data_IF_558435450614
#
_entry.id   IF_558435450614
#
_cell.length_a   1.000
_cell.length_b   1.000
_cell.length_c   1.000
_cell.angle_alpha   90.00
_cell.angle_beta   90.00
_cell.angle_gamma   90.00
#
_symmetry.space_group_name_H-M   'P 1'
#
loop_
_entity.id
_entity.type
_entity.pdbx_description
1 polymer ?
#
# COMPACT_ATOMS: atom_id res chain seq x y z
N UNK A 1 -38.15 -17.93 2.67
CA UNK A 1 -37.01 -18.26 3.95
C UNK A 1 -37.22 -19.84 4.50
N UNK A 2 -36.88 -20.63 3.11
CA UNK A 2 -37.89 -22.07 3.24
C UNK A 2 -36.60 -22.92 2.07
N UNK A 3 -35.72 -22.53 1.68
CA UNK A 3 -35.38 -23.41 1.15
C UNK A 3 -33.64 -24.77 1.54
N UNK A 4 -33.38 -23.96 2.73
CA UNK A 4 -32.08 -24.25 3.39
C UNK A 4 -31.99 -25.44 4.19
N UNK A 5 -33.15 -26.19 4.54
CA UNK A 5 -33.32 -27.31 5.80
C UNK A 5 -33.04 -28.66 4.75
N UNK A 6 -33.62 -28.85 3.54
CA UNK A 6 -33.33 -29.70 2.73
C UNK A 6 -32.60 -30.59 2.38
N UNK A 7 -31.18 -30.04 2.55
CA UNK A 7 -29.90 -30.88 2.44
C UNK A 7 -29.09 -31.34 4.00
N UNK A 8 -29.68 -30.81 5.17
CA UNK A 8 -29.30 -31.27 6.28
C UNK A 8 -27.67 -30.65 6.62
N UNK A 9 -27.33 -29.50 5.84
CA UNK A 9 -26.62 -28.85 6.26
C UNK A 9 -26.31 -27.97 7.46
N UNK A 10 -26.04 -27.81 8.08
CA UNK A 10 -25.41 -26.71 9.09
C UNK A 10 -24.21 -26.39 8.88
N UNK A 11 -24.42 -25.14 8.16
CA UNK A 11 -22.75 -24.56 8.28
C UNK A 11 -22.53 -24.04 9.64
N UNK A 12 -21.03 -24.80 10.02
CA UNK A 12 -20.81 -24.18 11.24
C UNK A 12 -20.34 -22.38 11.27
N UNK A 13 -21.09 -21.58 11.64
CA UNK A 13 -20.51 -20.52 11.53
C UNK A 13 -19.19 -19.80 12.73
N UNK A 14 -19.25 -20.75 13.26
CA UNK A 14 -18.08 -19.94 14.41
C UNK A 14 -16.75 -20.36 14.17
N UNK A 15 -16.52 -21.32 13.06
CA UNK A 15 -14.85 -21.54 12.47
C UNK A 15 -14.96 -20.00 11.72
N UNK A 16 -15.71 -20.28 10.93
CA UNK A 16 -15.47 -18.59 9.58
C UNK A 16 -15.10 -17.62 10.54
N UNK A 17 -16.20 -17.32 11.61
CA UNK A 17 -16.13 -15.94 12.36
C UNK A 17 -14.49 -15.87 12.70
N UNK A 18 -14.05 -17.17 13.91
CA UNK A 18 -12.69 -17.03 14.31
C UNK A 18 -11.58 -17.06 13.46
N UNK A 19 -11.84 -17.76 12.48
CA UNK A 19 -10.44 -17.74 12.00
C UNK A 19 -10.05 -16.24 10.93
N UNK A 20 -11.57 -16.14 10.67
CA UNK A 20 -11.19 -14.44 10.14
C UNK A 20 -11.23 -13.45 11.29
N UNK A 21 -11.26 -13.36 12.31
CA UNK A 21 -11.36 -12.97 13.47
C UNK A 21 -9.61 -12.78 13.90
N UNK A 22 -9.03 -14.13 13.87
CA UNK A 22 -7.98 -13.64 14.10
C UNK A 22 -6.49 -13.72 13.16
N UNK A 23 -7.37 -13.78 11.92
CA UNK A 23 -6.80 -13.23 10.96
C UNK A 23 -6.84 -11.51 10.94
N UNK A 24 -7.58 -11.17 11.31
CA UNK A 24 -8.44 -9.67 11.83
C UNK A 24 -6.93 -9.02 12.68
N UNK A 25 -6.64 -9.67 13.79
CA UNK A 25 -6.18 -9.04 14.71
C UNK A 25 -4.60 -9.35 14.89
N UNK A 26 -3.87 -10.19 13.63
CA UNK A 26 -2.53 -10.53 13.31
C UNK A 26 -2.34 -9.29 12.14
N UNK A 27 -3.56 -9.21 10.99
CA UNK A 27 -3.31 -7.46 10.38
C UNK A 27 -3.89 -6.42 10.84
N UNK A 28 -4.22 -6.28 12.32
CA UNK A 28 -4.30 -5.12 13.18
C UNK A 28 -3.08 -4.35 13.23
N UNK A 29 -1.88 -4.65 13.45
CA UNK A 29 -0.59 -4.02 13.08
C UNK A 29 -0.82 -3.11 11.91
N UNK A 30 -1.18 -3.25 10.78
CA UNK A 30 -0.70 -2.98 9.38
C UNK A 30 -2.35 -2.55 8.48
N UNK A 31 -3.12 -2.16 9.50
CA UNK A 31 -4.15 -1.04 8.96
C UNK A 31 -4.93 -1.70 8.19
N UNK A 32 -5.07 -2.32 7.97
CA UNK A 32 -6.57 -3.38 7.55
C UNK A 32 -7.67 -3.34 8.41
N UNK A 33 -8.55 -2.10 8.24
CA UNK A 33 -9.85 -1.82 8.52
C UNK A 33 -10.54 -3.12 7.78
N UNK A 34 -11.56 -3.93 8.26
CA UNK A 34 -12.25 -4.74 7.71
C UNK A 34 -11.85 -6.13 6.73
N UNK A 35 -11.87 -7.25 7.10
CA UNK A 35 -11.85 -8.47 6.89
C UNK A 35 -12.93 -8.73 6.40
N UNK A 36 -13.18 -8.52 5.10
CA UNK A 36 -14.83 -8.24 5.03
C UNK A 36 -13.97 -10.06 3.50
N UNK A 37 -15.28 -10.96 3.24
CA UNK A 37 -14.82 -11.83 2.29
C UNK A 37 -14.09 -11.19 0.67
N UNK A 38 -14.77 -9.99 0.51
CA UNK A 38 -14.30 -9.20 -0.47
C UNK A 38 -12.82 -8.50 -0.25
N UNK A 39 -12.61 -8.60 0.86
CA UNK A 39 -10.66 -7.66 0.65
C UNK A 39 -10.04 -9.43 0.95
N UNK A 40 -10.64 -10.27 1.22
CA UNK A 40 -9.70 -11.96 0.65
C UNK A 40 -9.36 -11.66 -0.29
N UNK A 41 -10.57 -12.14 -1.18
CA UNK A 41 -10.97 -12.60 -2.53
C UNK A 41 -10.20 -11.30 -3.29
N UNK A 42 -9.68 -10.16 -3.34
CA UNK A 42 -9.02 -8.89 -3.74
C UNK A 42 -7.63 -9.16 -3.31
N UNK A 43 -7.24 -9.59 -2.03
CA UNK A 43 -6.22 -9.83 -1.39
C UNK A 43 -5.41 -11.42 -2.77
N UNK A 44 -6.35 -12.45 -2.88
CA UNK A 44 -5.76 -13.67 -3.88
C UNK A 44 -5.73 -13.13 -4.72
N UNK A 45 -6.54 -12.19 -5.53
CA UNK A 45 -6.36 -11.99 -6.42
C UNK A 45 -5.27 -10.94 -7.12
N UNK A 46 -5.25 -9.95 -6.31
CA UNK A 46 -4.12 -9.24 -6.63
C UNK A 46 -2.44 -10.20 -6.34
N UNK A 47 -2.40 -10.80 -5.41
CA UNK A 47 -1.38 -11.53 -5.08
C UNK A 47 -1.29 -12.25 -6.34
N UNK A 48 -2.12 -13.20 -6.92
CA UNK A 48 -2.04 -14.29 -7.79
C UNK A 48 -1.57 -13.54 -9.18
N UNK A 49 -1.89 -12.42 -9.54
CA UNK A 49 -1.68 -11.41 -11.02
C UNK A 49 -0.15 -11.01 -10.52
N UNK A 50 0.30 -10.70 -9.37
CA UNK A 50 1.08 -10.12 -8.78
C UNK A 50 2.55 -11.33 -9.49
N UNK A 51 2.29 -12.48 -8.88
CA UNK A 51 2.99 -13.58 -9.03
C UNK A 51 3.15 -14.12 -10.65
N UNK A 52 1.97 -13.95 -11.40
CA UNK A 52 2.29 -13.93 -13.02
C UNK A 52 2.75 -12.91 -13.24
N UNK A 53 2.80 -11.69 -12.87
CA UNK A 53 3.18 -10.35 -13.58
C UNK A 53 4.81 -10.70 -13.15
N UNK A 54 5.63 -11.35 -12.01
CA UNK A 54 6.64 -10.85 -11.62
C UNK A 54 7.68 -12.36 -12.14
N UNK A 55 6.84 -13.79 -12.68
CA UNK A 55 7.30 -15.12 -13.49
C UNK A 55 7.43 -13.68 -14.99
N UNK A 56 6.57 -13.07 -15.47
CA UNK A 56 7.13 -12.26 -17.00
C UNK A 56 8.06 -10.69 -16.28
N UNK A 57 8.21 -10.65 -14.95
CA UNK A 57 9.40 -9.56 -15.28
C UNK A 57 10.96 -10.37 -15.02
N UNK A 58 10.92 -11.63 -15.59
CA UNK A 58 12.01 -11.96 -16.29
C UNK A 58 12.42 -11.79 -17.51
N UNK A 59 11.29 -12.25 -18.34
CA UNK A 59 11.80 -12.07 -20.09
C UNK A 59 11.80 -9.97 -19.82
N UNK A 60 10.96 -9.38 -19.34
CA UNK A 60 11.36 -7.68 -19.04
C UNK A 60 12.27 -7.55 -18.29
N UNK A 61 13.54 -8.38 -17.66
CA UNK A 61 14.27 -7.81 -17.08
C UNK A 61 15.39 -8.26 -18.60
N UNK A 62 15.26 -8.90 -19.08
CA UNK A 62 16.03 -9.40 -20.22
C UNK A 62 16.29 -8.58 -21.75
N UNK A 63 14.72 -8.22 -21.56
CA UNK A 63 14.27 -7.38 -22.98
C UNK A 63 15.19 -5.60 -22.67
N UNK A 64 15.05 -5.05 -21.51
CA UNK A 64 15.56 -3.93 -20.52
C UNK A 64 17.59 -4.04 -21.07
N UNK A 65 17.91 -5.15 -20.71
CA UNK A 65 19.43 -5.58 -20.71
C UNK A 65 19.12 -5.22 -22.61
N UNK A 66 19.11 -5.17 -23.02
CA UNK A 66 19.03 -5.64 -24.87
C UNK A 66 19.11 -3.69 -25.18
N UNK A 67 18.27 -3.14 -24.45
CA UNK A 67 18.45 -1.62 -24.46
C UNK A 67 19.28 -0.79 -23.56
N UNK A 68 19.74 0.33 -24.39
CA UNK A 68 20.45 1.11 -23.59
C UNK A 68 20.03 1.37 -22.64
N UNK A 69 20.99 1.75 -21.77
CA UNK A 69 20.79 2.03 -20.22
C UNK A 69 20.44 3.41 -20.11
N UNK A 70 20.33 4.85 -21.31
CA UNK A 70 20.35 5.76 -21.06
C UNK A 70 18.96 5.73 -21.52
N UNK A 71 17.92 5.02 -22.07
CA UNK A 71 16.58 4.75 -22.50
C UNK A 71 16.22 4.37 -20.87
N UNK A 72 16.25 3.68 -20.27
CA UNK A 72 15.63 3.08 -19.53
C UNK A 72 15.95 4.17 -17.99
N UNK A 73 16.75 4.40 -17.62
CA UNK A 73 17.28 5.68 -16.73
C UNK A 73 16.11 7.01 -17.47
N UNK A 74 15.92 7.25 -18.38
CA UNK A 74 14.80 8.50 -19.11
C UNK A 74 13.62 8.03 -18.71
N UNK A 75 13.47 6.63 -19.07
CA UNK A 75 11.87 6.57 -18.93
C UNK A 75 11.63 6.26 -17.30
N UNK A 76 12.53 5.71 -16.31
CA UNK A 76 12.41 5.46 -15.05
C UNK A 76 12.29 6.76 -14.33
N UNK A 77 13.13 8.02 -15.14
CA UNK A 77 13.19 9.18 -14.27
C UNK A 77 11.69 10.46 -14.56
N UNK A 78 10.94 9.60 -16.30
CA UNK A 78 9.91 10.81 -16.30
C UNK A 78 8.24 9.72 -15.07
N UNK A 79 8.79 7.98 -15.17
CA UNK A 79 8.00 7.62 -14.52
C UNK A 79 7.73 8.31 -12.91
N UNK A 80 9.21 8.59 -12.64
CA UNK A 80 9.24 9.17 -11.09
C UNK A 80 8.78 10.61 -10.76
N UNK A 81 9.02 11.01 -11.93
CA UNK A 81 8.14 12.76 -11.81
C UNK A 81 6.89 13.06 -11.66
N UNK A 82 6.23 12.15 -12.31
CA UNK A 82 4.59 12.17 -12.33
C UNK A 82 4.68 11.89 -10.80
N UNK A 83 5.28 11.04 -9.91
CA UNK A 83 4.87 10.73 -8.84
C UNK A 83 5.42 11.95 -7.87
N UNK A 84 6.73 12.33 -7.73
CA UNK A 84 7.19 13.86 -7.36
C UNK A 84 6.20 14.63 -7.53
N UNK A 85 5.81 15.16 -8.47
CA UNK A 85 4.14 15.79 -8.91
C UNK A 85 3.82 16.05 -7.73
N UNK A 86 2.55 14.99 -7.55
CA UNK A 86 1.77 14.37 -6.93
C UNK A 86 1.88 14.45 -6.02
N UNK A 87 2.83 14.04 -5.23
CA UNK A 87 3.55 14.57 -3.86
C UNK A 87 3.43 15.96 -3.42
N UNK A 88 3.81 16.64 -4.41
CA UNK A 88 4.46 18.15 -4.21
C UNK A 88 2.54 19.12 -4.07
N UNK A 89 2.18 18.77 -5.09
CA UNK A 89 0.63 19.08 -5.39
C UNK A 89 -0.09 18.91 -3.77
N UNK A 90 0.39 17.39 -3.64
CA UNK A 90 -1.19 17.24 -2.28
C UNK A 90 -0.24 17.85 -0.84
N UNK A 91 1.00 18.05 -1.31
CA UNK A 91 1.97 19.02 0.36
C UNK A 91 1.89 20.72 0.10
N UNK A 92 1.62 20.74 -1.07
CA UNK A 92 1.37 22.56 -1.16
C UNK A 92 0.08 22.84 -1.48
N UNK A 93 -1.10 21.65 -1.47
CA UNK A 93 -2.11 22.06 -1.15
C UNK A 93 -3.04 23.35 -0.16
N UNK A 94 -2.13 23.13 1.26
CA UNK A 94 -2.44 24.25 2.16
C UNK A 94 -1.82 25.35 2.33
N UNK A 95 -2.53 26.82 1.66
CA UNK A 95 -1.56 27.81 1.68
C UNK A 95 -0.84 28.07 2.64
N UNK A 96 -1.66 28.10 4.12
CA UNK A 96 -0.67 28.07 5.48
C UNK A 96 0.43 27.14 5.81
N UNK A 97 1.05 26.62 5.17
CA UNK A 97 1.93 25.50 5.16
C UNK A 97 3.05 25.54 3.58
N UNK A 98 3.09 26.15 2.77
CA UNK A 98 3.35 25.88 1.80
C UNK A 98 5.11 26.25 1.80
N UNK A 99 5.44 27.41 2.62
CA UNK A 99 6.64 27.71 3.29
C UNK A 99 7.21 27.24 4.09
N UNK A 100 6.61 26.16 5.20
CA UNK A 100 7.15 25.06 5.85
C UNK A 100 7.98 23.74 4.89
N UNK A 101 7.02 23.54 4.39
CA UNK A 101 7.08 22.44 2.82
C UNK A 101 7.99 22.79 1.99
N UNK A 102 8.00 23.78 1.84
CA UNK A 102 9.38 24.32 0.90
C UNK A 102 10.82 24.30 1.06
N UNK A 103 10.69 24.53 2.96
CA UNK A 103 12.14 24.26 3.96
C UNK A 103 12.16 22.88 4.34
N UNK A 104 10.82 22.08 3.82
CA UNK A 104 11.51 21.07 4.77
C UNK A 104 11.60 20.31 3.31
N UNK A 105 11.74 20.23 1.96
CA UNK A 105 11.95 19.81 1.48
C UNK A 105 13.50 20.13 0.60
N UNK A 106 13.62 21.23 0.65
CA UNK A 106 15.03 21.69 1.04
C UNK A 106 16.23 20.95 1.66
N UNK A 107 15.43 21.30 2.84
CA UNK A 107 16.62 20.06 3.49
C UNK A 107 16.62 18.46 3.84
N UNK A 108 15.44 18.15 3.31
CA UNK A 108 14.91 16.68 2.91
C UNK A 108 15.79 16.17 1.79
N UNK A 109 16.09 16.99 0.69
CA UNK A 109 17.08 16.43 -0.20
C UNK A 109 18.26 16.29 -0.32
N UNK A 110 18.78 16.68 1.11
CA UNK A 110 19.89 15.80 2.08
C UNK A 110 19.62 14.40 2.97
N UNK A 111 19.10 14.48 3.39
CA UNK A 111 18.44 13.42 4.50
C UNK A 111 18.14 11.83 3.82
N UNK A 112 19.68 11.53 3.85
CA UNK A 112 19.54 9.81 4.01
C UNK A 112 19.44 9.37 4.96
N UNK A 113 18.47 9.40 5.87
CA UNK A 113 18.54 8.70 7.23
C UNK A 113 18.68 6.72 6.73
N UNK A 114 19.45 6.45 7.49
CA UNK A 114 19.93 4.76 7.31
C UNK A 114 20.00 4.41 5.89
N UNK A 115 20.44 4.95 4.91
CA UNK A 115 20.00 4.40 3.43
C UNK A 115 18.80 3.80 2.94
N UNK A 116 18.03 4.40 3.35
CA UNK A 116 16.56 4.27 3.52
C UNK A 116 15.61 5.41 2.83
N UNK A 117 15.44 5.63 1.48
CA UNK A 117 14.91 7.13 1.17
C UNK A 117 13.51 7.50 1.81
N UNK A 118 13.38 8.97 1.94
CA UNK A 118 12.13 9.48 2.63
C UNK A 118 10.41 9.09 2.36
N UNK A 119 10.55 8.14 0.81
CA UNK A 119 9.43 7.40 0.55
C UNK A 119 8.80 6.11 1.97
N UNK A 120 9.47 5.85 2.41
CA UNK A 120 9.78 4.88 3.70
C UNK A 120 8.70 5.32 4.56
N UNK A 121 9.96 6.36 5.18
CA UNK A 121 9.53 7.28 6.17
C UNK A 121 8.15 7.74 5.88
N UNK A 122 7.75 8.52 4.73
CA UNK A 122 6.34 9.00 4.60
C UNK A 122 5.48 8.10 4.78
N UNK A 123 5.83 6.88 4.38
CA UNK A 123 4.77 5.63 4.92
C UNK A 123 4.53 5.22 6.21
N UNK A 124 5.92 5.04 6.60
CA UNK A 124 5.56 5.06 8.29
C UNK A 124 4.79 6.15 9.11
N UNK A 125 5.23 7.59 8.83
CA UNK A 125 4.69 8.28 9.40
C UNK A 125 2.95 8.84 8.88
N UNK A 126 3.00 8.74 7.88
CA UNK A 126 1.49 8.15 7.76
C UNK A 126 0.46 6.96 8.62
N UNK A 127 0.70 6.00 8.19
CA UNK A 127 0.51 5.02 8.73
C UNK A 127 0.43 5.43 10.75
N UNK A 128 1.42 5.57 11.04
CA UNK A 128 1.38 6.46 12.60
C UNK A 128 0.57 7.04 12.83
N UNK A 129 0.12 8.52 12.05
CA UNK A 129 -0.69 9.52 11.86
C UNK A 129 -2.16 9.22 12.12
N UNK A 130 -2.02 7.92 11.51
CA UNK A 130 -3.64 7.26 11.00
C UNK A 130 -3.73 6.22 12.34
N UNK A 131 -2.51 5.89 12.93
CA UNK A 131 -2.64 5.02 13.86
C UNK A 131 -3.08 5.92 15.36
N UNK A 132 -2.65 6.81 15.60
CA UNK A 132 -2.76 8.10 16.44
C UNK A 132 -4.01 8.32 16.33
N UNK A 133 -4.45 8.78 15.19
CA UNK A 133 -6.05 9.26 14.94
C UNK A 133 -7.61 8.31 15.37
N UNK A 134 -6.77 7.41 14.69
CA UNK A 134 -7.83 6.00 15.01
C UNK A 134 -8.05 5.69 16.62
N UNK A 135 -6.68 5.90 17.12
CA UNK A 135 -7.09 5.33 18.38
C UNK A 135 -7.83 6.13 19.41
N UNK A 136 -7.65 7.42 18.95
CA UNK A 136 -8.16 8.81 19.61
C UNK A 136 -9.93 8.79 19.68
N UNK A 137 -10.04 8.11 18.29
CA UNK A 137 -11.53 8.01 18.24
C UNK A 137 -12.54 6.63 18.07
N UNK A 138 -11.68 6.06 19.54
CA UNK A 138 -12.25 4.78 20.22
C UNK A 138 -12.34 5.24 21.72
N UNK A 139 -12.09 6.37 21.85
CA UNK A 139 -12.79 6.96 23.24
C UNK A 139 -13.85 7.99 23.03
#
# INVERSE_FOLDING_TARGET
MNQTLADGYYPPTSPLISTTGVASLLTAPFGCHGINLAAISAATWCGMFYCIVGLFGWPLAALFSAFPKELVLSIAALALFGSIISGLTVAMAEPKQRESALITLVTASGMTLFSIGSALWGIIAGVVTLLILNARKAD
#
